data_IF_289697899869
#
_entry.id   IF_289697899869
#
_cell.length_a   1.000
_cell.length_b   1.000
_cell.length_c   1.000
_cell.angle_alpha   90.00
_cell.angle_beta   90.00
_cell.angle_gamma   90.00
#
_symmetry.space_group_name_H-M   'P 1'
#
loop_
_entity.id
_entity.type
_entity.pdbx_description
1 polymer ?
#
# COMPACT_ATOMS: atom_id res chain seq x y z
N UNK A 1 10.42 -3.30 5.80
CA UNK A 1 10.04 -3.72 4.76
C UNK A 1 8.77 -4.17 3.75
N UNK A 2 8.91 -4.17 2.92
CA UNK A 2 7.71 -3.64 1.87
C UNK A 2 7.52 -4.24 0.91
N UNK A 3 8.35 -5.17 0.55
CA UNK A 3 8.20 -6.33 -0.84
C UNK A 3 7.88 -7.49 0.61
N UNK A 4 6.67 -8.19 -0.09
CA UNK A 4 6.46 -9.61 0.29
C UNK A 4 7.16 -10.45 0.24
N UNK A 5 6.74 -11.58 1.31
CA UNK A 5 7.49 -13.04 0.78
C UNK A 5 6.99 -13.74 -0.56
N UNK A 6 7.52 -14.05 -1.43
CA UNK A 6 7.63 -15.09 -1.93
C UNK A 6 7.19 -16.49 -1.75
N UNK A 7 7.84 -16.78 -0.52
CA UNK A 7 7.45 -18.22 -0.45
C UNK A 7 5.98 -18.52 0.09
N UNK A 8 5.52 -19.97 -0.31
CA UNK A 8 4.56 -20.20 0.50
C UNK A 8 4.52 -20.60 1.74
N UNK A 9 3.55 -20.26 3.17
CA UNK A 9 3.72 -20.78 4.17
C UNK A 9 2.75 -22.14 4.32
N UNK A 10 3.79 -23.26 4.66
CA UNK A 10 3.75 -24.27 5.31
C UNK A 10 2.62 -24.77 5.09
N UNK A 11 1.94 -25.95 5.49
CA UNK A 11 0.55 -26.36 5.76
C UNK A 11 0.68 -25.98 7.42
N UNK A 12 -0.81 -25.58 7.76
CA UNK A 12 -0.96 -25.47 9.39
C UNK A 12 -0.24 -24.28 10.01
N UNK A 13 0.61 -23.82 9.31
CA UNK A 13 1.67 -22.52 9.90
C UNK A 13 0.65 -21.13 9.46
N UNK A 14 0.56 -20.17 10.34
CA UNK A 14 0.33 -18.77 10.35
C UNK A 14 1.05 -17.84 10.39
N UNK A 15 1.17 -16.77 9.61
CA UNK A 15 1.45 -15.47 9.86
C UNK A 15 0.80 -14.56 10.51
N UNK A 16 1.09 -13.64 11.36
CA UNK A 16 0.80 -12.42 12.00
C UNK A 16 1.80 -11.77 11.49
N UNK A 17 1.14 -10.49 11.07
CA UNK A 17 2.30 -9.47 10.91
C UNK A 17 1.72 -7.86 11.32
N UNK A 18 1.71 -7.08 12.10
CA UNK A 18 1.16 -6.11 12.50
C UNK A 18 1.92 -4.87 12.05
N UNK A 19 2.12 -3.85 11.10
CA UNK A 19 2.54 -2.82 11.02
C UNK A 19 1.86 -1.32 11.68
N UNK A 20 2.60 -0.44 12.45
CA UNK A 20 2.36 0.51 12.76
C UNK A 20 3.19 1.73 12.05
N UNK A 21 2.43 2.94 11.29
CA UNK A 21 3.39 3.29 10.72
C UNK A 21 2.51 5.06 10.68
N UNK A 22 3.31 6.21 10.22
CA UNK A 22 3.17 7.66 10.44
C UNK A 22 3.53 8.04 9.05
N UNK A 23 2.37 8.41 7.97
CA UNK A 23 3.26 8.82 7.16
C UNK A 23 3.42 10.85 7.36
N UNK A 24 3.96 11.19 6.59
CA UNK A 24 4.65 12.62 7.39
C UNK A 24 4.53 12.74 5.94
N UNK A 25 3.53 14.03 5.48
CA UNK A 25 3.65 15.17 4.34
C UNK A 25 4.10 15.78 4.25
N UNK A 26 5.35 16.58 3.33
CA UNK A 26 6.41 17.21 3.39
C UNK A 26 6.40 18.39 1.72
N UNK A 27 5.63 18.17 1.39
CA UNK A 27 5.25 18.78 0.21
C UNK A 27 4.47 18.10 -0.83
N UNK A 28 4.63 18.34 -2.10
CA UNK A 28 3.83 18.04 -3.30
C UNK A 28 4.92 18.04 -4.32
N UNK A 29 4.80 16.91 -5.26
CA UNK A 29 5.59 16.81 -6.38
C UNK A 29 5.19 17.25 -7.56
N UNK A 30 4.96 18.09 -8.26
CA UNK A 30 4.00 18.79 -9.66
C UNK A 30 4.11 17.82 -10.58
N UNK A 31 3.77 17.66 -11.94
CA UNK A 31 3.43 17.80 -13.00
C UNK A 31 5.10 17.32 -13.87
N UNK A 32 5.40 18.64 -13.39
CA UNK A 32 7.06 18.66 -14.20
C UNK A 32 8.07 17.85 -13.29
N UNK A 33 7.52 17.47 -12.11
CA UNK A 33 8.28 16.66 -11.20
C UNK A 33 9.17 17.43 -10.27
N UNK A 34 9.09 18.92 -10.28
CA UNK A 34 9.68 19.94 -9.18
C UNK A 34 8.28 19.43 -8.01
N UNK A 35 9.62 20.08 -6.98
CA UNK A 35 8.91 19.96 -5.55
C UNK A 35 8.66 20.99 -4.83
N UNK A 36 7.25 20.99 -4.21
CA UNK A 36 7.23 22.33 -3.70
C UNK A 36 6.32 21.90 -2.51
N UNK A 37 7.51 22.85 -1.84
CA UNK A 37 6.64 23.09 -0.14
C UNK A 37 5.46 22.93 0.56
N UNK A 38 5.07 22.22 1.06
CA UNK A 38 4.05 22.42 1.60
C UNK A 38 3.27 22.04 3.32
N UNK A 39 2.45 22.35 3.52
CA UNK A 39 1.95 22.16 5.03
C UNK A 39 2.16 20.79 5.61
N UNK A 40 2.63 20.60 6.03
CA UNK A 40 3.17 19.11 7.24
C UNK A 40 1.73 18.61 7.75
N UNK A 41 1.43 17.29 7.25
CA UNK A 41 0.45 16.46 7.16
C UNK A 41 1.10 14.87 8.10
N UNK A 42 0.05 14.61 8.92
CA UNK A 42 0.40 13.64 9.88
C UNK A 42 -0.99 12.42 9.80
N UNK A 43 -0.43 11.37 8.98
CA UNK A 43 -1.67 10.21 9.60
C UNK A 43 -0.96 9.15 9.78
N UNK A 44 -1.34 8.70 10.66
CA UNK A 44 -1.57 7.51 11.32
C UNK A 44 -2.11 6.48 10.75
N UNK A 45 -1.43 5.53 10.54
CA UNK A 45 -1.77 4.08 10.08
C UNK A 45 -1.34 2.92 10.57
N UNK A 46 -2.26 1.44 10.32
CA UNK A 46 -1.97 0.47 10.65
C UNK A 46 -2.45 -0.71 9.73
N UNK A 47 -1.34 -1.32 9.15
CA UNK A 47 -1.92 -2.65 8.73
C UNK A 47 -1.15 -3.96 9.23
N UNK A 48 -2.26 -5.13 8.81
CA UNK A 48 -1.68 -6.16 9.39
C UNK A 48 -1.65 -7.45 8.22
N UNK A 49 -0.83 -8.03 8.13
CA UNK A 49 -0.97 -9.42 7.44
C UNK A 49 -1.63 -10.54 8.05
N UNK A 50 -2.26 -11.17 8.04
CA UNK A 50 -3.06 -11.90 8.36
C UNK A 50 -2.99 -13.47 7.68
N UNK A 51 -2.05 -14.22 7.45
CA UNK A 51 -2.09 -15.14 6.27
C UNK A 51 -1.76 -16.72 7.18
N UNK A 52 -2.27 -17.59 6.26
CA UNK A 52 -2.53 -18.84 6.79
C UNK A 52 -1.96 -19.80 5.66
N UNK A 53 -1.22 -21.38 5.66
CA UNK A 53 -0.59 -22.17 4.71
C UNK A 53 -1.84 -22.59 4.85
N UNK A 54 -3.07 -23.03 3.77
CA UNK A 54 -3.92 -24.06 3.13
C UNK A 54 -3.68 -25.57 2.62
N UNK A 55 -2.16 -25.39 2.23
CA UNK A 55 -1.39 -26.00 2.27
C UNK A 55 0.12 -25.42 1.21
N UNK A 56 1.19 -26.56 1.30
CA UNK A 56 2.46 -26.05 1.31
C UNK A 56 2.71 -25.50 -0.24
N UNK A 57 1.78 -25.24 -0.80
CA UNK A 57 1.57 -24.58 -1.98
C UNK A 57 0.37 -23.05 -1.99
N UNK A 58 -0.28 -22.76 -1.11
CA UNK A 58 -1.39 -22.27 -0.97
C UNK A 58 -1.75 -21.80 -0.03
N UNK A 59 -1.42 -20.03 0.19
CA UNK A 59 -1.34 -19.34 0.79
C UNK A 59 -3.09 -18.72 0.95
N UNK A 60 -3.06 -18.21 1.90
CA UNK A 60 -4.95 -17.38 1.93
C UNK A 60 -4.82 -16.64 3.36
N UNK A 61 -5.31 -14.96 3.00
CA UNK A 61 -5.00 -14.44 3.72
C UNK A 61 -5.97 -13.32 3.93
N UNK A 62 -5.89 -12.12 4.86
CA UNK A 62 -6.43 -10.98 4.81
C UNK A 62 -5.38 -9.24 5.42
N UNK A 63 -6.16 -8.66 4.93
CA UNK A 63 -5.10 -7.47 5.51
C UNK A 63 -5.64 -6.53 6.03
N UNK A 64 -6.47 -6.54 7.14
CA UNK A 64 -7.45 -5.39 7.50
C UNK A 64 -6.25 -3.86 7.66
N UNK A 65 -6.77 -2.82 7.32
CA UNK A 65 -6.15 -1.27 7.94
C UNK A 65 -7.50 -0.44 8.55
N UNK A 66 -6.37 0.52 9.58
CA UNK A 66 -7.01 1.51 10.14
C UNK A 66 -6.00 2.47 10.11
N UNK A 67 -6.52 3.66 10.01
CA UNK A 67 -6.21 5.22 10.09
C UNK A 67 -6.71 6.32 10.79
N UNK A 68 -5.79 7.14 11.18
CA UNK A 68 -6.21 8.36 11.63
C UNK A 68 -5.23 9.52 11.26
N UNK A 69 -6.32 10.01 10.29
CA UNK A 69 -5.67 11.94 9.56
C UNK A 69 -5.79 12.82 10.20
N UNK A 70 -4.38 13.56 10.23
CA UNK A 70 -4.34 14.65 10.85
C UNK A 70 -3.65 15.76 9.52
N UNK A 71 -4.81 16.39 8.59
CA UNK A 71 -4.54 17.02 7.78
C UNK A 71 -3.74 18.47 8.07
N UNK A 72 -3.13 18.94 7.59
CA UNK A 72 -3.02 20.76 7.51
C UNK A 72 -3.96 21.53 7.51
N UNK A 73 -4.38 22.00 8.69
CA UNK A 73 -5.30 23.58 8.81
C UNK A 73 -6.07 23.12 8.64
N UNK A 74 -7.18 21.88 8.72
CA UNK A 74 -8.38 21.14 8.62
C UNK A 74 -8.81 20.44 10.18
N UNK A 75 -9.74 19.98 9.86
CA UNK A 75 -10.43 18.75 11.00
C UNK A 75 -9.55 17.57 10.97
N UNK A 76 -8.99 17.27 12.39
CA UNK A 76 -8.31 15.55 12.01
C UNK A 76 -9.69 14.56 12.08
N UNK A 77 -9.34 13.95 11.73
CA UNK A 77 -10.27 12.10 11.92
C UNK A 77 -11.45 12.09 13.15
N UNK A 78 -12.66 11.76 12.89
CA UNK A 78 -13.23 12.09 14.04
C UNK A 78 -13.05 10.61 14.96
N UNK A 79 -12.55 9.52 14.53
CA UNK A 79 -12.45 8.43 15.15
C UNK A 79 -10.96 7.44 14.59
N UNK A 80 -10.62 6.47 14.99
CA UNK A 80 -9.85 5.52 14.68
C UNK A 80 -10.68 5.11 13.38
N UNK A 81 -10.32 5.16 12.10
CA UNK A 81 -11.37 4.38 10.97
C UNK A 81 -10.82 3.74 10.25
N UNK A 82 -11.52 2.67 10.21
CA UNK A 82 -11.41 1.48 9.29
C UNK A 82 -11.41 1.07 7.81
N UNK A 83 -10.03 1.18 7.26
CA UNK A 83 -10.02 1.27 5.82
C UNK A 83 -10.37 0.06 5.01
N UNK A 84 -10.15 0.09 3.86
CA UNK A 84 -10.59 -1.09 2.71
C UNK A 84 -10.09 -2.56 3.24
N UNK A 85 -10.87 -3.72 2.97
CA UNK A 85 -10.40 -4.84 3.86
C UNK A 85 -9.73 -5.52 2.43
N UNK A 86 -8.41 -6.02 2.32
CA UNK A 86 -8.23 -6.84 1.29
C UNK A 86 -7.67 -8.48 1.78
N UNK A 87 -8.87 -9.13 0.40
CA UNK A 87 -8.36 -10.69 0.69
C UNK A 87 -7.45 -11.33 -0.21
N UNK A 88 -6.72 -11.64 0.31
CA UNK A 88 -5.62 -12.51 -0.59
C UNK A 88 -5.53 -14.23 -0.56
N UNK A 89 -5.34 -14.40 -1.72
CA UNK A 89 -5.02 -15.97 -2.35
C UNK A 89 -3.68 -16.07 -2.90
N UNK A 90 -2.89 -16.59 -2.52
CA UNK A 90 -1.11 -17.08 -3.12
C UNK A 90 -1.08 -18.38 -3.12
N UNK A 91 -0.82 -18.58 -4.75
CA UNK A 91 -0.16 -19.40 -5.27
C UNK A 91 1.59 -19.97 -5.73
N UNK A 92 1.97 -20.60 -4.62
CA UNK A 92 3.90 -21.30 -4.88
C UNK A 92 3.74 -21.79 -6.21
N UNK A 93 4.66 -21.24 -7.72
CA UNK A 93 4.53 -21.82 -8.39
C UNK A 93 5.91 -22.26 -8.23
N UNK A 94 7.16 -22.31 -7.93
CA UNK A 94 8.24 -22.73 -7.60
C UNK A 94 8.97 -22.84 -6.26
N UNK A 95 9.38 -23.26 -5.82
CA UNK A 95 10.69 -22.94 -4.49
C UNK A 95 11.69 -23.46 -4.67
N UNK A 96 12.31 -22.47 -3.62
CA UNK A 96 13.94 -22.12 -3.40
C UNK A 96 14.42 -23.61 -3.47
N UNK A 97 15.48 -23.81 -3.58
CA UNK A 97 16.44 -25.35 -3.31
C UNK A 97 17.78 -25.02 -3.18
N UNK A 98 18.37 -25.18 -2.17
CA UNK A 98 19.45 -25.21 -1.45
C UNK A 98 20.41 -25.62 -2.24
N UNK A 99 21.50 -25.18 -3.06
CA UNK A 99 22.29 -25.67 -3.98
C UNK A 99 21.89 -25.28 -5.45
N UNK A 100 20.75 -24.74 -6.01
CA UNK A 100 19.96 -24.87 -7.09
C UNK A 100 19.76 -23.49 -7.57
N UNK A 101 19.06 -23.06 -8.57
CA UNK A 101 18.94 -21.95 -9.17
C UNK A 101 17.70 -21.89 -9.58
N UNK A 102 16.63 -22.14 -8.82
CA UNK A 102 15.33 -21.97 -9.03
C UNK A 102 14.74 -20.82 -7.65
N UNK A 103 14.42 -20.28 -8.02
CA UNK A 103 14.12 -18.85 -6.47
C UNK A 103 12.73 -19.38 -6.53
N UNK A 104 12.20 -19.11 -5.08
CA UNK A 104 10.77 -18.59 -4.82
C UNK A 104 9.92 -17.94 -6.07
N UNK A 105 8.72 -18.38 -7.03
CA UNK A 105 7.95 -17.50 -7.44
C UNK A 105 6.63 -18.38 -6.81
N UNK A 106 5.93 -17.06 -6.49
CA UNK A 106 4.66 -16.70 -6.33
C UNK A 106 3.89 -16.43 -6.88
N UNK A 107 2.39 -16.33 -7.23
CA UNK A 107 1.45 -15.55 -7.93
C UNK A 107 0.20 -15.37 -6.91
N UNK A 108 0.06 -14.47 -7.15
CA UNK A 108 -1.18 -13.67 -5.58
C UNK A 108 -2.49 -13.05 -6.04
N UNK A 109 -3.04 -13.05 -5.92
CA UNK A 109 -4.53 -12.72 -6.10
C UNK A 109 -5.01 -11.68 -4.82
N UNK A 110 -5.16 -10.92 -5.20
CA UNK A 110 -5.13 -9.15 -3.97
C UNK A 110 -7.20 -9.27 -4.83
N UNK A 111 -7.72 -9.13 -3.81
CA UNK A 111 -9.12 -8.39 -3.77
C UNK A 111 -9.52 -7.64 -2.67
N UNK A 112 -9.70 -6.23 -2.82
CA UNK A 112 -9.73 -5.18 -2.10
C UNK A 112 -11.43 -4.51 -1.35
N UNK A 113 -12.00 -4.72 -1.08
CA UNK A 113 -13.54 -4.66 -0.66
C UNK A 113 -13.77 -3.29 0.04
N UNK A 114 -14.32 -2.34 -0.89
CA UNK A 114 -14.81 -1.12 -0.19
C UNK A 114 -15.40 -0.96 0.95
N UNK A 115 -14.73 -1.38 2.33
CA UNK A 115 -15.45 -1.19 3.52
C UNK A 115 -15.24 0.06 4.24
N UNK A 116 -13.70 0.77 3.80
CA UNK A 116 -13.63 2.10 4.32
C UNK A 116 -14.30 2.79 3.83
N UNK A 117 -14.52 4.03 4.79
CA UNK A 117 -15.88 5.83 4.11
C UNK A 117 -14.90 6.19 3.07
N UNK A 118 -15.65 6.20 1.91
CA UNK A 118 -15.24 7.34 1.04
C UNK A 118 -16.01 8.56 0.42
N UNK A 119 -17.37 8.40 1.31
CA UNK A 119 -18.52 9.74 0.77
C UNK A 119 -19.23 9.70 1.38
N UNK A 120 -20.19 10.97 1.10
CA UNK A 120 -20.85 11.82 2.15
C UNK A 120 -19.92 11.85 3.48
N UNK A 121 -18.68 12.19 3.01
CA UNK A 121 -17.85 12.22 4.54
C UNK A 121 -18.55 13.82 5.22
N UNK A 122 -18.74 14.03 6.47
CA UNK A 122 -18.85 14.87 7.69
C UNK A 122 -17.62 15.54 7.10
N UNK A 123 -16.38 14.93 7.43
CA UNK A 123 -14.96 15.58 7.47
C UNK A 123 -13.88 14.60 6.20
N UNK A 124 -13.27 15.66 5.74
CA UNK A 124 -12.56 15.18 4.54
C UNK A 124 -11.53 14.03 4.79
N UNK A 125 -10.76 13.88 6.28
CA UNK A 125 -9.99 12.93 6.87
C UNK A 125 -10.70 12.06 7.35
N UNK A 126 -11.86 11.54 7.19
CA UNK A 126 -12.82 10.76 7.42
C UNK A 126 -13.04 9.17 6.28
N UNK A 127 -12.20 9.86 5.30
CA UNK A 127 -12.09 9.25 4.48
C UNK A 127 -10.91 8.64 4.03
N UNK A 128 -11.15 7.01 4.57
CA UNK A 128 -10.07 6.06 4.20
C UNK A 128 -10.25 5.09 3.52
N UNK A 129 -11.66 4.92 2.56
CA UNK A 129 -11.69 4.29 1.60
C UNK A 129 -11.56 4.26 0.44
N UNK A 130 -11.60 3.53 -0.86
CA UNK A 130 -11.85 3.65 -1.94
C UNK A 130 -13.45 4.41 -2.57
N UNK A 131 -13.80 3.03 -2.12
CA UNK A 131 -15.50 2.78 -2.03
C UNK A 131 -15.35 1.50 -3.86
N UNK A 132 -14.68 1.14 -4.11
CA UNK A 132 -14.29 0.63 -5.54
C UNK A 132 -13.61 -1.07 -4.85
N UNK A 133 -14.06 -1.75 -5.74
CA UNK A 133 -13.44 -3.06 -5.58
C UNK A 133 -11.66 -2.90 -6.59
N UNK A 134 -11.15 -3.20 -6.03
CA UNK A 134 -9.72 -3.66 -6.57
C UNK A 134 -9.35 -4.78 -6.60
N UNK A 135 -8.86 -5.63 -7.66
CA UNK A 135 -8.57 -6.28 -7.90
C UNK A 135 -7.05 -6.35 -8.11
N UNK A 136 -6.00 -6.96 -7.81
CA UNK A 136 -4.67 -6.98 -8.04
C UNK A 136 -3.88 -8.55 -8.00
N UNK A 137 -3.07 -8.48 -9.67
CA UNK A 137 -2.51 -9.89 -9.41
C UNK A 137 -1.24 -9.32 -9.49
N UNK A 138 -0.13 -10.14 -8.65
CA UNK A 138 1.04 -9.92 -8.21
C UNK A 138 1.38 -11.10 -8.41
N UNK A 139 3.29 -11.03 -8.83
CA UNK A 139 4.01 -12.09 -8.91
C UNK A 139 5.42 -11.81 -8.02
N UNK A 140 5.32 -12.39 -7.11
CA UNK A 140 6.46 -12.26 -6.26
C UNK A 140 7.56 -13.42 -6.72
N UNK A 141 8.78 -12.91 -6.74
CA UNK A 141 10.52 -13.48 -7.19
C UNK A 141 11.23 -13.49 -5.64
N UNK A 142 11.41 -14.54 -5.02
CA UNK A 142 12.63 -14.19 -3.89
C UNK A 142 13.82 -15.49 -4.53
N UNK A 143 15.11 -15.32 -4.06
CA UNK A 143 16.32 -15.78 -3.64
C UNK A 143 17.48 -15.91 -2.90
N UNK A 144 18.12 -16.46 -2.72
CA UNK A 144 19.43 -16.72 -1.65
C UNK A 144 20.57 -16.85 -2.20
N UNK A 145 21.47 -15.84 -1.72
CA UNK A 145 23.08 -15.57 -2.06
C UNK A 145 23.74 -16.29 -0.85
N UNK A 146 24.32 -17.24 -0.75
CA UNK A 146 25.25 -17.26 -0.13
C UNK A 146 26.48 -16.37 -0.48
N UNK A 147 26.59 -15.29 0.46
CA UNK A 147 27.79 -14.45 0.39
C UNK A 147 28.87 -15.15 0.69
N UNK A 148 30.31 -14.41 -0.21
CA UNK A 148 31.48 -15.18 0.83
C UNK A 148 32.40 -15.50 2.19
N UNK A 149 31.81 -14.41 3.22
CA UNK A 149 31.46 -14.21 4.62
C UNK A 149 30.64 -15.31 4.84
N UNK A 150 29.88 -15.89 4.50
CA UNK A 150 28.94 -17.10 5.28
C UNK A 150 27.82 -16.42 5.63
N UNK A 151 27.49 -15.27 5.28
CA UNK A 151 26.40 -14.89 5.51
C UNK A 151 25.17 -14.80 4.56
N UNK A 152 23.66 -14.82 4.04
CA UNK A 152 22.73 -14.60 3.66
C UNK A 152 22.85 -13.51 2.86
N UNK A 153 22.34 -13.25 1.87
CA UNK A 153 21.78 -12.36 0.82
C UNK A 153 20.10 -13.10 0.47
N UNK A 154 18.97 -11.99 0.60
CA UNK A 154 18.13 -12.56 0.32
C UNK A 154 17.37 -10.91 -0.80
N UNK A 155 17.74 -11.78 -1.76
CA UNK A 155 16.96 -10.72 -3.01
C UNK A 155 15.48 -10.72 -3.58
N UNK A 156 14.77 -9.64 -3.28
CA UNK A 156 13.65 -10.11 -3.98
C UNK A 156 12.79 -9.12 -5.06
N UNK A 157 12.11 -9.61 -5.91
CA UNK A 157 11.34 -8.35 -6.83
C UNK A 157 9.85 -8.85 -6.82
N UNK A 158 9.00 -7.87 -6.86
CA UNK A 158 8.03 -8.09 -6.76
C UNK A 158 7.17 -7.23 -7.76
N UNK A 159 6.28 -7.51 -8.39
CA UNK A 159 5.24 -6.40 -9.44
C UNK A 159 3.80 -7.00 -9.37
N UNK A 160 3.22 -5.94 -8.96
CA UNK A 160 1.75 -6.09 -8.52
C UNK A 160 0.99 -5.00 -10.40
N UNK A 161 -0.16 -5.50 -10.53
CA UNK A 161 -0.88 -4.35 -11.23
C UNK A 161 -2.62 -4.97 -11.05
N UNK A 162 -2.88 -3.63 -10.22
CA UNK A 162 -4.18 -3.57 -9.47
C UNK A 162 -5.37 -2.83 -10.77
N UNK A 163 -6.23 -3.31 -10.67
CA UNK A 163 -7.34 -2.63 -11.78
C UNK A 163 -8.77 -2.34 -10.54
N UNK A 164 -9.75 -1.57 -10.56
CA UNK A 164 -10.56 -0.94 -9.90
C UNK A 164 -12.66 -0.84 -10.36
N UNK A 165 -13.12 -1.28 -10.09
CA UNK A 165 -14.38 -1.30 -10.50
C UNK A 165 -14.65 0.53 -10.41
N UNK A 166 -15.74 1.17 -10.95
CA UNK A 166 -16.47 2.02 -11.13
C UNK A 166 -17.41 2.53 -9.79
N UNK A 167 -17.52 3.39 -8.89
CA UNK A 167 -17.71 4.12 -7.64
C UNK A 167 -18.72 4.83 -8.11
N UNK A 168 -19.78 5.12 -7.36
CA UNK A 168 -21.00 6.44 -6.95
C UNK A 168 -20.18 6.85 -5.90
N UNK A 169 -20.70 8.64 -6.35
CA UNK A 169 -19.75 9.14 -5.17
C UNK A 169 -21.05 10.42 -5.11
N UNK A 170 -21.32 10.65 -3.80
CA UNK A 170 -22.42 11.63 -3.42
C UNK A 170 -21.64 12.67 -2.30
N UNK A 171 -21.40 14.09 -2.11
CA UNK A 171 -21.24 14.98 -1.59
C UNK A 171 -19.53 14.86 -1.25
N UNK A 172 -19.38 15.10 -0.24
CA UNK A 172 -17.83 15.28 0.14
C UNK A 172 -17.63 13.88 -0.03
N UNK A 173 -16.39 13.71 -0.85
CA UNK A 173 -15.24 12.28 -0.68
C UNK A 173 -14.24 12.50 -1.30
N UNK A 174 -13.84 11.30 -0.97
CA UNK A 174 -12.59 10.67 -0.72
C UNK A 174 -11.73 11.81 -2.85
N UNK A 175 -12.50 11.76 -3.42
CA UNK A 175 -11.97 12.29 -4.74
C UNK A 175 -12.47 13.62 -5.02
N UNK A 176 -12.18 14.08 -3.85
CA UNK A 176 -11.78 15.53 -3.93
C UNK A 176 -13.79 16.71 -4.31
N UNK A 177 -14.47 15.75 -4.30
CA UNK A 177 -16.00 16.26 -4.49
C UNK A 177 -16.42 17.22 -3.21
N UNK A 178 -17.26 17.95 -2.93
CA UNK A 178 -17.93 18.79 -1.93
C UNK A 178 -19.68 18.51 -1.99
N UNK A 179 -20.04 18.99 -0.99
CA UNK A 179 -21.07 18.47 -0.55
C UNK A 179 -22.58 19.19 -2.35
N UNK A 180 -23.23 18.38 -2.26
CA UNK A 180 -24.09 18.36 -3.45
C UNK A 180 -23.89 17.76 -4.76
N UNK A 181 -22.43 17.08 -4.84
CA UNK A 181 -22.07 16.53 -5.73
C UNK A 181 -22.77 15.00 -5.52
N UNK A 182 -23.33 14.45 -6.99
CA UNK A 182 -23.85 13.47 -7.37
C UNK A 182 -23.19 12.94 -8.59
N UNK A 183 -22.28 11.46 -8.65
CA UNK A 183 -21.69 11.05 -9.47
C UNK A 183 -20.69 9.60 -9.60
N UNK A 184 -20.04 9.38 -10.33
CA UNK A 184 -18.91 8.52 -10.32
C UNK A 184 -17.83 8.72 -11.03
N UNK A 185 -16.84 8.08 -9.80
CA UNK A 185 -15.18 7.89 -10.30
C UNK A 185 -15.28 6.90 -11.00
N UNK A 186 -14.03 6.76 -11.46
CA UNK A 186 -13.31 5.73 -12.34
C UNK A 186 -11.94 5.53 -12.04
N UNK A 187 -11.56 5.15 -10.65
CA UNK A 187 -10.37 5.03 -10.64
C UNK A 187 -9.52 4.44 -11.46
N UNK A 188 -8.54 4.88 -11.78
CA UNK A 188 -7.03 4.24 -12.54
C UNK A 188 -6.62 3.13 -12.32
N UNK A 189 -6.24 2.49 -13.22
CA UNK A 189 -4.86 1.11 -13.26
C UNK A 189 -3.78 1.23 -12.16
N UNK A 190 -3.42 0.53 -11.44
CA UNK A 190 -2.27 0.64 -10.83
C UNK A 190 -0.87 0.02 -11.33
N UNK A 191 0.53 0.43 -10.90
CA UNK A 191 1.43 -0.88 -11.26
C UNK A 191 2.27 -0.29 -10.24
N UNK A 192 2.96 -1.39 -9.52
CA UNK A 192 3.79 -1.88 -8.36
C UNK A 192 4.94 -2.10 -8.43
N UNK A 193 6.16 -1.98 -8.75
CA UNK A 193 7.33 -2.80 -8.90
C UNK A 193 7.70 -2.28 -7.53
N UNK A 194 8.48 -3.61 -7.03
CA UNK A 194 9.60 -3.80 -5.84
C UNK A 194 10.42 -4.42 -5.62
N UNK A 195 11.99 -3.92 -5.61
CA UNK A 195 12.87 -4.43 -5.58
C UNK A 195 13.77 -4.35 -4.12
N UNK A 196 13.95 -6.02 -3.55
CA UNK A 196 14.42 -5.77 -2.17
C UNK A 196 15.52 -6.58 -2.28
N UNK A 197 16.42 -5.87 -0.91
CA UNK A 197 17.87 -6.57 -0.47
C UNK A 197 17.91 -6.59 0.96
N UNK A 198 18.21 -7.98 1.36
CA UNK A 198 17.91 -8.16 2.46
C UNK A 198 19.42 -9.13 3.57
N UNK A 199 20.10 -8.42 4.06
CA UNK A 199 21.57 -8.63 4.36
C UNK A 199 21.90 -9.08 6.02
N UNK A 200 21.61 -11.16 6.06
CA UNK A 200 22.13 -11.15 7.36
C UNK A 200 23.32 -10.61 7.89
N UNK A 201 23.32 -9.76 8.73
CA UNK A 201 24.49 -9.20 9.79
C UNK A 201 25.22 -10.12 10.66
N UNK A 202 23.94 -10.79 11.28
CA UNK A 202 24.26 -12.00 12.18
C UNK A 202 22.97 -12.98 12.41
N UNK A 203 22.81 -14.04 13.34
CA UNK A 203 21.24 -14.46 13.40
C UNK A 203 20.24 -14.20 13.69
N UNK A 204 20.92 -13.00 14.19
CA UNK A 204 19.53 -12.41 14.64
C UNK A 204 18.78 -11.24 14.31
N UNK A 205 20.19 -10.16 13.81
CA UNK A 205 19.90 -8.60 12.77
C UNK A 205 20.09 -9.10 11.23
N UNK A 206 19.60 -8.50 10.83
CA UNK A 206 19.36 -8.69 9.19
C UNK A 206 18.94 -6.76 8.93
N UNK A 207 20.00 -6.36 8.00
CA UNK A 207 19.84 -5.04 7.12
C UNK A 207 18.87 -5.17 6.03
N UNK A 208 17.70 -4.34 5.83
CA UNK A 208 16.79 -4.47 4.50
C UNK A 208 16.52 -3.10 4.04
N UNK A 209 16.69 -3.49 2.32
CA UNK A 209 16.23 -2.17 1.59
C UNK A 209 15.89 -2.25 0.73
N UNK A 210 14.42 -1.57 0.30
CA UNK A 210 14.09 -2.02 -0.72
C UNK A 210 13.54 -0.62 -1.39
N UNK A 211 13.13 -1.18 -3.18
CA UNK A 211 13.34 0.41 -3.78
C UNK A 211 12.26 0.08 -4.61
N UNK A 212 10.99 1.26 -4.12
CA UNK A 212 9.38 1.12 -4.46
C UNK A 212 9.50 2.17 -6.15
N UNK A 213 9.29 1.52 -6.83
CA UNK A 213 8.37 2.70 -8.00
C UNK A 213 6.92 1.87 -8.12
N UNK A 214 5.96 3.12 -8.30
CA UNK A 214 4.68 3.09 -8.29
C UNK A 214 3.88 4.16 -8.92
N UNK A 215 2.96 3.57 -10.01
CA UNK A 215 2.67 3.86 -11.41
C UNK A 215 0.87 3.92 -10.95
N UNK A 216 0.41 5.24 -10.97
CA UNK A 216 -1.30 4.93 -11.08
C UNK A 216 -1.85 5.75 -12.54
N UNK A 217 -2.43 5.27 -13.22
CA UNK A 217 -3.59 6.15 -14.00
C UNK A 217 -3.93 7.28 -13.91
N UNK A 218 -4.33 7.95 -14.38
CA UNK A 218 -6.37 9.24 -13.95
C UNK A 218 -6.90 8.19 -13.08
N UNK A 219 -7.29 9.11 -12.28
CA UNK A 219 -8.74 8.89 -12.05
C UNK A 219 -9.87 9.55 -13.10
N UNK A 220 -10.54 9.08 -13.21
CA UNK A 220 -11.60 9.98 -14.40
C UNK A 220 -13.06 10.17 -13.07
N UNK A 221 -13.52 11.52 -12.78
CA UNK A 221 -14.90 11.80 -11.81
C UNK A 221 -15.40 12.40 -12.80
N UNK A 222 -17.05 11.91 -13.13
CA UNK A 222 -18.42 12.45 -13.63
C UNK A 222 -19.79 12.97 -12.77
N UNK A 223 -20.16 13.81 -12.87
CA UNK A 223 -21.21 13.85 -12.43
C UNK A 223 -21.87 15.17 -12.42
N UNK A 224 -22.46 15.75 -11.63
CA UNK A 224 -23.21 17.31 -11.37
C UNK A 224 -23.00 17.76 -9.88
N UNK A 225 -23.36 19.09 -10.01
CA UNK A 225 -22.92 19.94 -8.92
C UNK A 225 -24.21 20.70 -8.70
N UNK A 226 -25.52 20.73 -8.02
CA UNK A 226 -26.40 21.55 -7.82
C UNK A 226 -26.17 22.74 -8.52
N UNK A 227 -27.34 24.04 -8.90
CA UNK A 227 -27.52 25.28 -9.22
C UNK A 227 -27.06 26.11 -8.32
N UNK A 228 -25.87 26.71 -8.30
CA UNK A 228 -25.67 28.19 -7.38
C UNK A 228 -26.56 29.11 -7.44
N UNK A 229 -27.36 29.55 -6.63
CA UNK A 229 -28.47 30.42 -6.74
C UNK A 229 -27.29 32.27 -7.51
N UNK A 230 -27.34 32.39 -8.48
CA UNK A 230 -28.86 32.48 -9.75
C UNK A 230 -28.80 31.35 -10.77
N UNK A 231 -27.71 30.78 -10.99
CA UNK A 231 -28.31 29.87 -11.42
C UNK A 231 -29.26 29.20 -11.64
N UNK A 232 -29.82 28.35 -12.87
CA UNK A 232 -30.74 27.96 -12.65
C UNK A 232 -31.04 26.04 -13.59
N UNK A 233 -30.06 25.91 -13.13
CA UNK A 233 -29.66 24.66 -14.12
C UNK A 233 -28.05 24.02 -13.47
N UNK A 234 -28.41 22.51 -13.03
CA UNK A 234 -27.17 21.65 -12.53
C UNK A 234 -25.75 21.96 -13.34
N UNK A 235 -24.13 22.17 -13.18
CA UNK A 235 -23.19 22.08 -13.59
C UNK A 235 -22.53 20.65 -13.70
N UNK A 236 -22.72 20.15 -15.05
CA UNK A 236 -22.18 19.32 -15.20
C UNK A 236 -20.29 18.85 -14.76
N UNK A 237 -19.90 18.45 -14.22
CA UNK A 237 -18.43 18.01 -13.59
C UNK A 237 -17.96 17.06 -14.57
N UNK A 238 -16.65 17.30 -14.64
CA UNK A 238 -15.87 16.17 -15.49
C UNK A 238 -14.49 16.54 -15.31
N UNK A 239 -13.86 15.60 -14.77
CA UNK A 239 -12.55 15.96 -13.87
C UNK A 239 -11.61 14.74 -13.55
N UNK A 240 -10.40 14.74 -13.84
CA UNK A 240 -9.29 13.82 -14.32
C UNK A 240 -8.31 13.96 -13.33
N UNK A 241 -7.61 13.47 -12.62
CA UNK A 241 -6.49 13.68 -11.83
C UNK A 241 -5.20 13.54 -12.55
N UNK A 242 -5.10 13.11 -13.41
CA UNK A 242 -3.69 13.17 -14.58
C UNK A 242 -2.89 11.75 -13.57
N UNK A 243 -2.40 11.22 -14.51
CA UNK A 243 -1.52 10.59 -14.36
C UNK A 243 -0.26 11.00 -13.05
N UNK A 244 0.17 9.74 -12.45
CA UNK A 244 1.03 9.92 -11.00
C UNK A 244 1.88 8.87 -11.38
N UNK A 245 3.24 9.03 -10.57
CA UNK A 245 4.16 7.88 -10.27
C UNK A 245 5.16 8.52 -9.04
N UNK A 246 5.75 7.38 -8.82
CA UNK A 246 6.57 7.85 -7.29
C UNK A 246 8.02 6.87 -7.12
N UNK A 247 8.88 7.41 -6.93
CA UNK A 247 9.95 6.57 -6.36
C UNK A 247 10.62 6.07 -5.29
N UNK A 248 10.24 5.51 -4.11
CA UNK A 248 10.34 5.35 -2.84
C UNK A 248 11.46 4.85 -2.58
N UNK A 249 11.86 4.66 -1.61
CA UNK A 249 13.42 4.15 -0.81
C UNK A 249 12.77 3.79 0.24
N UNK A 250 13.33 2.33 1.37
CA UNK A 250 12.74 1.85 2.23
C UNK A 250 13.47 1.03 3.17
N UNK A 251 15.11 1.95 3.79
CA UNK A 251 15.64 0.91 4.62
C UNK A 251 15.54 0.95 5.71
N UNK A 252 15.98 -0.28 6.41
CA UNK A 252 14.85 -0.95 7.25
C UNK A 252 16.31 -1.69 8.05
N UNK A 253 15.98 -2.07 9.57
CA UNK A 253 16.54 -3.16 10.42
C UNK A 253 15.64 -4.02 11.40
N UNK A 254 15.98 -5.47 11.09
CA UNK A 254 15.49 -6.70 11.79
C UNK A 254 15.85 -7.35 12.53
N UNK A 255 15.10 -6.91 13.92
CA UNK A 255 15.99 -7.98 14.67
C UNK A 255 15.01 -9.14 14.96
N UNK A 256 15.75 -10.46 15.14
CA UNK A 256 14.98 -11.49 14.89
C UNK A 256 15.22 -12.39 16.52
N UNK A 257 14.45 -12.55 17.42
CA UNK A 257 14.89 -12.93 18.74
C UNK A 257 14.67 -14.51 18.84
N UNK A 258 14.12 -15.19 17.52
CA UNK A 258 13.39 -16.44 17.48
C UNK A 258 13.41 -16.72 16.21
N UNK A 259 13.74 -17.61 15.35
CA UNK A 259 13.18 -18.28 14.10
C UNK A 259 11.44 -18.02 13.71
N UNK A 260 10.80 -17.91 14.31
CA UNK A 260 9.23 -17.41 14.26
C UNK A 260 8.74 -16.10 14.87
N UNK A 261 9.91 -15.47 15.40
CA UNK A 261 9.62 -13.75 16.29
C UNK A 261 10.70 -12.53 15.59
N UNK A 262 10.18 -11.78 15.09
CA UNK A 262 10.87 -10.56 14.98
C UNK A 262 10.48 -9.17 15.29
N UNK A 263 11.26 -8.24 15.06
CA UNK A 263 10.63 -6.77 15.14
C UNK A 263 11.45 -6.11 13.86
N UNK A 264 11.04 -5.52 13.44
CA UNK A 264 11.40 -4.45 12.05
C UNK A 264 10.84 -3.00 11.97
N UNK A 265 12.26 -2.09 12.20
CA UNK A 265 12.03 -0.79 12.10
C UNK A 265 12.36 -0.23 10.49
N UNK A 266 11.86 0.63 10.20
CA UNK A 266 12.19 0.88 8.88
C UNK A 266 11.71 2.43 8.69
N UNK A 267 12.13 3.18 7.71
CA UNK A 267 11.57 4.10 6.94
C UNK A 267 11.54 3.95 5.66
N UNK A 268 10.05 4.47 5.24
CA UNK A 268 9.98 4.44 3.17
C UNK A 268 10.30 6.52 3.24
N UNK A 269 10.76 6.85 2.07
CA UNK A 269 10.90 8.09 1.69
C UNK A 269 10.66 8.09 0.29
N UNK A 270 9.75 9.18 -0.33
CA UNK A 270 9.36 9.38 -1.66
C UNK A 270 9.46 10.89 -1.52
N UNK A 271 10.98 11.02 -2.62
CA UNK A 271 10.82 12.49 -2.84
C UNK A 271 11.02 12.34 -4.14
N UNK A 272 10.67 11.59 -4.74
CA UNK A 272 10.84 11.59 -6.58
C UNK A 272 9.34 11.00 -6.90
N UNK A 273 8.94 12.17 -8.06
CA UNK A 273 8.10 11.48 -8.72
C UNK A 273 7.38 12.77 -9.98
N UNK A 274 6.11 12.51 -9.85
CA UNK A 274 5.20 12.64 -10.30
C UNK A 274 3.47 13.12 -9.80
N UNK A 275 3.01 14.30 -10.26
CA UNK A 275 0.99 14.14 -9.07
C UNK A 275 1.31 13.52 -7.83
N UNK A 276 2.87 13.42 -7.05
CA UNK A 276 2.61 12.94 -6.06
C UNK A 276 2.42 13.70 -5.10
N UNK A 277 2.56 13.09 -3.46
CA UNK A 277 2.76 14.00 -2.38
C UNK A 277 4.57 12.99 -1.93
N UNK A 278 5.10 14.32 -1.63
CA UNK A 278 6.40 14.01 -0.77
C UNK A 278 6.15 13.22 0.50
N UNK A 279 6.90 12.08 1.20
CA UNK A 279 6.42 11.57 2.09
C UNK A 279 7.41 11.03 3.09
N UNK A 280 7.86 11.13 3.76
CA UNK A 280 8.36 10.13 4.85
C UNK A 280 7.74 9.47 5.82
N UNK A 281 7.94 8.23 5.93
CA UNK A 281 7.28 7.00 6.54
C UNK A 281 7.96 6.05 7.52
N UNK A 282 7.79 6.57 8.92
CA UNK A 282 8.55 5.53 10.20
C UNK A 282 7.42 4.36 9.78
N UNK A 283 8.05 3.38 10.13
CA UNK A 283 7.33 2.52 10.36
C UNK A 283 7.87 1.24 11.45
N UNK A 284 6.77 0.62 11.92
CA UNK A 284 7.22 -0.70 13.20
C UNK A 284 6.60 -2.15 12.35
N UNK A 285 7.07 -2.93 12.39
CA UNK A 285 6.12 -3.89 12.71
C UNK A 285 6.93 -5.31 13.70
N UNK A 286 5.69 -6.26 13.72
CA UNK A 286 5.93 -7.86 14.67
C UNK A 286 5.89 -8.61 13.87
N UNK A 287 6.86 -9.57 13.46
CA UNK A 287 6.48 -10.95 12.83
C UNK A 287 6.28 -12.04 13.70
N UNK A 288 5.44 -12.68 13.42
CA UNK A 288 4.91 -13.88 14.33
C UNK A 288 4.52 -14.80 13.60
N UNK A 289 5.38 -16.20 13.59
CA UNK A 289 4.83 -17.19 12.73
C UNK A 289 4.79 -18.48 14.06
N UNK A 290 2.95 -18.97 13.60
CA UNK A 290 2.81 -19.80 14.28
C UNK A 290 2.54 -21.60 14.02
#
# INVERSE_FOLDING_TARGET
>A
MLAPNAASLPQGHALIEPYLFAVISNGHIDANGEKHAGAKEHDLGSLSYVLYGVTDNITAGFIPRFFFNEPAGAAHSSSVEFGDLTLQLGYGLAHYRDGGHTPDISLVLQETLPTGRYDQLSRASDGVGAGAYTTSVNLYLQDYFWMPNGRILRARLDFSYGFSSSVSVHDQSVYGTTSGFSGRAYPGDSFLVDAAAEYSLTRSWVLAFDVVYQHNDSTRLTGTMPAAPPASAASQVEQESGSSWSLGFAPAIEYNWSSRMGVLLGVRIIEIGRNTTATITPAIAINMVF
#
